data_IF_536480333709
#
_entry.id   IF_536480333709
#
_cell.length_a   1.000
_cell.length_b   1.000
_cell.length_c   1.000
_cell.angle_alpha   90.00
_cell.angle_beta   90.00
_cell.angle_gamma   90.00
#
_symmetry.space_group_name_H-M   'P 1'
#
loop_
_entity.id
_entity.type
_entity.pdbx_description
1 polymer ?
#
# COMPACT_ATOMS: atom_id res chain seq x y z
N UNK A 1 -8.27 27.28 -8.60
CA UNK A 1 -7.26 26.07 -8.42
C UNK A 1 -7.74 24.97 -8.63
N UNK A 2 -7.35 24.27 -9.33
CA UNK A 2 -7.80 22.85 -10.09
C UNK A 2 -7.26 22.13 -8.97
N UNK A 3 -8.32 21.72 -8.00
CA UNK A 3 -7.27 20.67 -6.99
C UNK A 3 -7.41 18.85 -7.40
N UNK A 4 -6.28 19.08 -8.55
CA UNK A 4 -5.92 17.68 -8.92
C UNK A 4 -6.06 16.63 -7.94
N UNK A 5 -5.60 16.94 -6.76
CA UNK A 5 -5.29 15.73 -5.69
C UNK A 5 -5.97 16.30 -4.50
N UNK A 6 -7.47 15.13 -4.44
CA UNK A 6 -8.29 15.78 -3.28
C UNK A 6 -8.14 14.57 -2.00
N UNK A 7 -8.11 14.44 -1.16
CA UNK A 7 -8.03 13.45 -0.03
C UNK A 7 -8.73 12.31 -0.57
N UNK A 8 -9.67 12.77 -1.23
CA UNK A 8 -10.82 11.61 -1.41
C UNK A 8 -10.17 10.60 -3.07
N UNK A 9 -9.20 11.31 -3.21
CA UNK A 9 -8.65 10.91 -4.70
C UNK A 9 -7.33 10.07 -4.16
N UNK A 10 -6.70 11.03 -3.15
CA UNK A 10 -5.80 9.94 -2.81
C UNK A 10 -5.72 8.73 -2.50
N UNK A 11 -6.79 8.58 -1.16
CA UNK A 11 -7.03 7.45 -0.76
C UNK A 11 -7.92 6.85 -1.88
N UNK A 12 -8.60 6.98 -2.57
CA UNK A 12 -9.19 6.22 -4.08
C UNK A 12 -8.07 5.44 -4.58
N UNK A 13 -7.22 6.38 -4.79
CA UNK A 13 -5.89 5.38 -5.44
C UNK A 13 -4.68 4.41 -4.74
N UNK A 14 -4.99 4.63 -3.21
CA UNK A 14 -4.33 4.13 -2.41
C UNK A 14 -5.24 2.37 -2.02
N UNK A 15 -6.47 2.41 -2.04
CA UNK A 15 -7.66 1.10 -2.17
C UNK A 15 -7.45 0.36 -3.48
N UNK A 16 -7.81 0.96 -4.57
CA UNK A 16 -7.46 0.47 -5.88
C UNK A 16 -6.40 0.03 -5.72
N UNK A 17 -4.80 0.14 -5.48
CA UNK A 17 -3.66 -0.65 -5.15
C UNK A 17 -3.44 -1.48 -4.76
N UNK A 18 -3.87 -1.07 -3.37
CA UNK A 18 -4.06 -2.33 -2.82
C UNK A 18 -4.66 -3.84 -3.05
N UNK A 19 -6.06 -3.11 -3.11
CA UNK A 19 -6.77 -4.18 -3.93
C UNK A 19 -6.15 -5.21 -5.49
N UNK A 20 -5.17 -4.24 -6.45
CA UNK A 20 -4.38 -5.05 -7.20
C UNK A 20 -3.66 -5.97 -6.40
N UNK A 21 -3.10 -5.46 -5.23
CA UNK A 21 -1.88 -5.96 -5.13
C UNK A 21 -2.40 -7.20 -4.59
N UNK A 22 -3.43 -7.38 -3.88
CA UNK A 22 -4.38 -8.83 -3.75
C UNK A 22 -4.74 -9.87 -4.57
N UNK A 23 -5.33 -8.91 -5.80
CA UNK A 23 -5.76 -10.05 -6.61
C UNK A 23 -4.50 -10.53 -7.31
N UNK A 24 -3.88 -9.78 -7.10
CA UNK A 24 -2.24 -10.31 -7.63
C UNK A 24 -1.78 -11.80 -6.95
N UNK A 25 -1.73 -11.42 -5.78
CA UNK A 25 -1.40 -12.34 -4.35
C UNK A 25 -2.22 -13.56 -4.37
N UNK A 26 -3.76 -13.50 -5.02
CA UNK A 26 -4.75 -14.41 -4.87
C UNK A 26 -4.79 -15.31 -6.37
N UNK A 27 -4.70 -14.50 -7.29
CA UNK A 27 -5.20 -15.54 -8.84
C UNK A 27 -3.14 -15.98 -9.18
N UNK A 28 -2.33 -15.77 -8.61
CA UNK A 28 -0.89 -15.63 -9.04
C UNK A 28 0.18 -16.15 -8.30
N UNK A 29 -0.40 -16.64 -7.20
CA UNK A 29 0.01 -16.78 -5.42
C UNK A 29 1.62 -17.72 -5.80
N UNK A 30 1.71 -18.52 -6.41
CA UNK A 30 2.95 -19.08 -6.92
C UNK A 30 3.72 -18.64 -8.04
N UNK A 31 3.30 -17.71 -8.76
CA UNK A 31 4.36 -16.82 -9.77
C UNK A 31 4.59 -15.70 -8.91
N UNK A 32 4.11 -15.41 -8.18
CA UNK A 32 4.68 -14.00 -7.39
C UNK A 32 5.56 -14.64 -6.11
N UNK A 33 5.25 -15.29 -5.24
CA UNK A 33 6.03 -16.02 -4.19
C UNK A 33 7.27 -16.45 -4.79
N UNK A 34 7.55 -17.37 -6.13
CA UNK A 34 8.21 -17.96 -6.38
C UNK A 34 9.66 -16.59 -7.52
N UNK A 35 9.24 -15.96 -7.63
CA UNK A 35 9.64 -14.90 -8.41
C UNK A 35 10.21 -13.62 -6.97
N UNK A 36 9.63 -13.43 -6.84
CA UNK A 36 9.90 -12.55 -5.00
C UNK A 36 10.99 -13.61 -4.12
N UNK A 37 10.63 -14.78 -3.88
CA UNK A 37 11.17 -15.70 -3.02
C UNK A 37 11.90 -17.18 -4.07
N UNK A 38 13.03 -17.07 -4.32
CA UNK A 38 12.57 -17.59 -5.10
C UNK A 38 13.58 -19.30 -4.66
N UNK A 39 13.29 -19.29 -2.94
CA UNK A 39 13.63 -20.51 -2.15
C UNK A 39 12.74 -20.04 -1.74
N UNK A 40 11.81 -19.79 -1.38
CA UNK A 40 10.69 -20.11 -0.75
C UNK A 40 9.87 -21.78 -1.30
N UNK A 41 9.43 -22.42 -0.22
CA UNK A 41 8.89 -23.76 -0.20
C UNK A 41 7.96 -23.55 0.27
N UNK A 42 6.82 -24.70 -0.29
CA UNK A 42 5.24 -25.35 0.65
C UNK A 42 4.08 -24.31 1.37
N UNK A 43 4.54 -23.56 2.35
CA UNK A 43 3.52 -23.01 3.39
C UNK A 43 3.98 -21.75 2.75
N UNK A 44 4.47 -21.00 1.97
CA UNK A 44 5.03 -19.35 1.90
C UNK A 44 3.79 -19.01 0.89
N UNK A 45 3.24 -20.10 0.32
CA UNK A 45 1.99 -19.91 -0.60
C UNK A 45 0.44 -19.19 0.54
N UNK A 46 0.44 -20.36 1.34
CA UNK A 46 -0.77 -19.48 2.38
C UNK A 46 -0.17 -18.53 3.14
N UNK A 47 1.10 -17.77 3.47
CA UNK A 47 1.23 -16.85 3.92
C UNK A 47 1.52 -15.82 3.05
N UNK A 48 1.42 -15.67 1.44
CA UNK A 48 1.19 -14.81 0.69
C UNK A 48 -0.24 -14.77 0.46
N UNK A 49 -1.44 -15.51 0.65
CA UNK A 49 -2.79 -15.27 0.22
C UNK A 49 -3.26 -14.68 1.60
N UNK A 50 -3.00 -14.55 3.07
CA UNK A 50 -3.37 -14.24 3.82
C UNK A 50 -2.51 -12.52 4.02
N UNK A 51 -1.55 -12.62 3.25
CA UNK A 51 -1.04 -11.19 3.08
C UNK A 51 -1.61 -10.72 1.85
N UNK A 52 -2.24 -10.90 1.30
CA UNK A 52 -3.29 -10.73 0.26
C UNK A 52 -4.53 -9.99 0.43
N UNK A 53 -4.94 -11.05 1.26
CA UNK A 53 -6.18 -10.92 2.02
C UNK A 53 -6.27 -9.62 3.35
N UNK A 54 -4.84 -9.30 3.57
CA UNK A 54 -4.71 -8.73 5.07
C UNK A 54 -4.72 -6.81 3.63
N UNK A 55 -3.76 -6.65 3.03
CA UNK A 55 -4.33 -5.81 1.58
C UNK A 55 -5.53 -5.29 1.25
N UNK A 56 -6.54 -6.65 1.08
CA UNK A 56 -7.81 -6.22 0.58
C UNK A 56 -8.78 -5.58 1.47
N UNK A 57 -8.22 -5.98 2.95
CA UNK A 57 -8.92 -5.53 4.25
C UNK A 57 -8.91 -3.69 4.33
N UNK A 58 -7.10 -3.73 4.21
CA UNK A 58 -6.61 -2.07 4.02
C UNK A 58 -7.06 -1.46 2.86
N UNK A 59 -7.33 -1.90 2.08
CA UNK A 59 -8.17 -1.26 0.57
C UNK A 59 -9.89 -1.11 1.08
N UNK A 60 -10.32 -1.75 1.74
CA UNK A 60 -11.72 -1.45 2.18
C UNK A 60 -11.78 -0.10 3.17
N UNK A 61 -11.12 -0.62 4.71
CA UNK A 61 -10.72 0.45 5.21
C UNK A 61 -10.43 1.98 4.15
N UNK A 62 -9.77 1.80 3.62
CA UNK A 62 -9.10 3.12 3.29
C UNK A 62 -9.87 3.53 2.24
N UNK A 63 -10.59 2.39 1.50
CA UNK A 63 -11.45 3.40 0.61
C UNK A 63 -13.13 3.61 1.12
N UNK A 64 -13.42 3.23 2.70
CA UNK A 64 -14.59 3.10 3.72
C UNK A 64 -14.22 4.77 4.01
N UNK A 65 -12.73 5.08 4.39
CA UNK A 65 -12.14 6.44 5.33
C UNK A 65 -11.93 7.76 3.73
N UNK A 66 -12.23 7.37 2.86
CA UNK A 66 -13.06 8.65 1.90
C UNK A 66 -14.14 9.09 2.11
N UNK A 67 -15.06 8.18 3.26
CA UNK A 67 -16.19 9.29 3.42
C UNK A 67 -15.63 10.59 4.81
N UNK A 68 -14.94 10.55 5.47
CA UNK A 68 -14.21 11.58 6.54
C UNK A 68 -14.70 12.87 5.53
N UNK A 69 -15.25 13.83 6.34
CA UNK A 69 -15.73 14.97 6.04
C UNK A 69 -14.38 16.41 6.90
N UNK A 70 -14.20 15.84 8.22
CA UNK A 70 -14.00 16.58 8.79
C UNK A 70 -12.06 16.65 8.27
N UNK A 71 -11.17 17.97 8.25
CA UNK A 71 -10.24 17.93 7.78
C UNK A 71 -8.99 17.61 9.01
N UNK A 72 -9.18 17.78 9.74
CA UNK A 72 -8.54 17.29 11.32
C UNK A 72 -8.48 15.49 10.86
N UNK A 73 -9.70 14.94 11.08
CA UNK A 73 -9.45 13.17 10.93
C UNK A 73 -9.22 13.00 9.58
N UNK A 74 -9.52 13.55 8.32
CA UNK A 74 -8.45 13.17 7.24
C UNK A 74 -7.05 13.74 6.96
N UNK A 75 -6.51 14.54 7.66
CA UNK A 75 -5.16 14.67 8.06
C UNK A 75 -4.34 13.10 8.82
N UNK A 76 -5.58 12.72 9.62
CA UNK A 76 -4.88 12.01 10.50
C UNK A 76 -4.91 10.51 9.83
N UNK A 77 -6.11 9.85 8.81
CA UNK A 77 -6.09 8.93 8.41
C UNK A 77 -4.93 8.88 7.26
N UNK A 78 -4.85 10.20 6.39
CA UNK A 78 -3.82 10.26 5.45
C UNK A 78 -2.23 10.22 6.01
N UNK A 79 -1.92 10.25 7.77
CA UNK A 79 -0.85 9.80 8.22
C UNK A 79 -0.75 8.48 8.76
N UNK A 80 -1.62 7.88 9.46
CA UNK A 80 -1.73 6.36 9.44
C UNK A 80 -1.40 5.67 7.95
N UNK A 81 -1.82 6.00 6.95
CA UNK A 81 -1.58 5.53 5.36
C UNK A 81 0.03 5.33 5.55
N UNK A 82 0.48 6.69 5.33
CA UNK A 82 1.98 7.22 5.08
C UNK A 82 2.74 6.36 6.06
N UNK A 83 2.39 6.24 7.30
CA UNK A 83 3.33 5.53 8.04
C UNK A 83 2.96 4.19 8.07
N UNK A 84 1.75 3.69 7.63
CA UNK A 84 1.94 1.77 7.32
C UNK A 84 2.73 1.94 6.13
N UNK A 85 2.33 2.69 4.70
CA UNK A 85 2.84 2.42 3.55
C UNK A 85 4.61 2.58 3.99
N UNK A 86 4.78 3.51 4.90
CA UNK A 86 6.46 4.06 4.75
C UNK A 86 7.20 2.54 5.51
N UNK A 87 6.54 2.11 6.63
CA UNK A 87 6.93 0.95 7.02
C UNK A 87 7.31 -0.23 5.92
N UNK A 88 6.20 -0.50 5.70
CA UNK A 88 6.20 -1.74 4.03
C UNK A 88 7.37 -1.03 3.40
N UNK A 89 7.68 -0.08 2.98
CA UNK A 89 8.48 0.52 1.83
C UNK A 89 10.01 0.06 2.68
N UNK A 90 10.23 0.94 4.12
CA UNK A 90 11.72 0.43 4.31
C UNK A 90 11.73 -1.13 4.67
N UNK A 91 10.49 -2.16 4.51
CA UNK A 91 11.09 -3.79 5.21
C UNK A 91 11.07 -4.33 3.83
N UNK A 92 10.54 -3.84 2.86
CA UNK A 92 10.82 -4.23 1.36
C UNK A 92 11.84 -4.19 1.23
N UNK A 93 12.26 -2.89 0.79
CA UNK A 93 13.27 -2.19 0.57
C UNK A 93 15.07 -2.57 1.24
N UNK A 94 14.61 -2.84 2.63
CA UNK A 94 15.96 -3.27 2.94
C UNK A 94 16.04 -5.04 2.45
N UNK A 95 14.88 -5.80 2.90
CA UNK A 95 14.61 -7.09 1.96
C UNK A 95 15.71 -7.41 0.53
N UNK A 96 15.01 -6.25 -0.10
CA UNK A 96 15.67 -5.88 -1.43
C UNK A 96 17.21 -5.81 -1.30
N UNK A 97 17.91 -4.72 -0.84
CA UNK A 97 19.44 -4.36 -0.60
C UNK A 97 19.48 -5.30 0.08
N UNK A 98 19.62 -6.31 0.82
CA UNK A 98 19.98 -7.40 1.47
C UNK A 98 20.39 -8.94 0.94
N UNK A 99 19.51 -8.30 -0.59
CA UNK A 99 19.17 -9.41 -1.58
C UNK A 99 18.83 -10.59 -0.61
N UNK A 100 17.94 -10.65 0.02
CA UNK A 100 16.73 -11.62 0.79
C UNK A 100 15.88 -12.10 -0.35
N UNK A 101 15.27 -10.85 -1.24
CA UNK A 101 14.23 -11.12 -1.85
C UNK A 101 14.01 -10.13 -2.66
N UNK A 102 13.48 -10.33 -4.20
CA UNK A 102 13.52 -9.67 -5.25
C UNK A 102 11.88 -8.81 -5.63
N UNK A 103 11.78 -8.01 -4.39
CA UNK A 103 10.85 -7.27 -4.14
C UNK A 103 10.72 -5.63 -4.74
N UNK A 104 11.61 -5.34 -5.61
CA UNK A 104 12.06 -4.45 -6.02
C UNK A 104 10.72 -3.32 -6.39
N UNK A 105 9.51 -3.97 -7.19
CA UNK A 105 8.31 -3.52 -7.79
C UNK A 105 7.36 -3.26 -6.56
N UNK A 106 7.79 -4.36 -5.58
CA UNK A 106 6.34 -3.87 -4.27
C UNK A 106 7.19 -2.43 -3.35
N UNK A 107 8.43 -2.54 -3.07
CA UNK A 107 9.13 -1.13 -2.65
C UNK A 107 8.77 -0.47 -3.69
N UNK A 108 9.46 0.29 -4.80
CA UNK A 108 8.73 1.15 -5.13
C UNK A 108 7.18 1.28 -5.41
N UNK A 109 6.38 0.86 -5.14
CA UNK A 109 4.43 0.59 -4.92
C UNK A 109 4.48 1.56 -3.85
N UNK A 110 5.25 1.13 -2.22
CA UNK A 110 5.05 1.32 -1.03
C UNK A 110 5.63 3.05 -0.76
N UNK A 111 6.86 3.25 -1.46
CA UNK A 111 7.56 4.62 -1.71
C UNK A 111 6.85 5.43 -2.29
N UNK A 112 5.84 5.30 -3.49
CA UNK A 112 4.55 6.11 -4.07
C UNK A 112 3.58 6.20 -3.66
N UNK A 113 3.21 5.21 -2.87
CA UNK A 113 1.60 5.46 -1.88
C UNK A 113 2.39 6.18 -0.73
N UNK A 114 3.38 6.53 -0.14
CA UNK A 114 3.54 6.76 0.80
C UNK A 114 3.96 8.56 0.63
N UNK A 115 4.64 8.79 -0.31
CA UNK A 115 4.62 10.21 -0.82
C UNK A 115 3.24 10.55 -1.72
N UNK A 116 2.68 9.72 -2.25
CA UNK A 116 1.31 10.39 -2.04
C UNK A 116 0.41 11.03 -1.41
N UNK A 117 0.77 9.96 0.17
CA UNK A 117 -0.02 10.57 1.57
C UNK A 117 0.29 11.68 1.93
N UNK A 118 1.16 11.41 2.49
CA UNK A 118 2.35 13.29 2.68
C UNK A 118 2.12 14.04 1.53
N UNK A 119 2.01 14.45 0.48
CA UNK A 119 1.37 15.32 -0.24
C UNK A 119 0.44 15.67 -0.09
N UNK A 120 -0.54 15.02 -0.33
CA UNK A 120 -1.67 14.78 -0.12
C UNK A 120 -2.17 15.74 1.42
N UNK A 121 -1.54 14.99 2.16
CA UNK A 121 -1.66 15.40 3.84
C UNK A 121 -1.15 17.39 3.66
N UNK A 122 -0.01 17.22 3.26
CA UNK A 122 0.59 18.93 3.33
C UNK A 122 -0.44 19.85 2.78
N UNK A 123 -1.48 19.58 1.63
CA UNK A 123 -2.10 19.83 0.26
C UNK A 123 -3.56 20.61 1.64
N UNK A 124 -3.85 19.27 2.27
CA UNK A 124 -5.01 19.61 3.00
C UNK A 124 -5.15 20.26 4.24
N UNK A 125 -3.75 20.72 4.33
CA UNK A 125 -3.31 21.82 5.77
C UNK A 125 -3.61 23.19 4.71
N UNK A 126 -3.70 23.95 3.51
CA UNK A 126 -3.58 25.11 3.28
C UNK A 126 -4.87 25.50 3.03
N UNK A 127 -6.03 24.67 3.62
CA UNK A 127 -7.55 25.72 3.14
C UNK A 127 -7.89 25.46 4.75
#
# INVERSE_FOLDING_TARGET
MNKIFSYKIALTICAVVLAAIFLNMQINTEGVAGREFPNASGDAYNIYRCIGSLMLAIACITFFARKVEDTKSQQLVLMGCAHGFAVMFITLGLMTVTQMANITGGTIVFAVLTALCVYTRVRTKSD
#
